data_IF_742998113930
#
_entry.id   IF_742998113930
#
_cell.length_a   1.000
_cell.length_b   1.000
_cell.length_c   1.000
_cell.angle_alpha   90.00
_cell.angle_beta   90.00
_cell.angle_gamma   90.00
#
_symmetry.space_group_name_H-M   'P 1'
#
loop_
_entity.id
_entity.type
_entity.pdbx_description
1 polymer ?
#
# COMPACT_ATOMS: atom_id res chain seq x y z
N UNK A 1 -7.57 -20.99 19.83
CA UNK A 1 -6.88 -21.12 18.67
C UNK A 1 -8.17 -21.18 17.66
N UNK A 2 -8.40 -19.76 17.17
CA UNK A 2 -9.14 -19.54 16.28
C UNK A 2 -8.49 -19.64 15.26
N UNK A 3 -8.91 -20.54 13.62
CA UNK A 3 -8.22 -20.77 12.62
C UNK A 3 -9.38 -19.83 11.96
N UNK A 4 -9.21 -18.00 11.89
CA UNK A 4 -10.02 -17.17 10.67
C UNK A 4 -9.55 -17.89 9.39
N UNK A 5 -11.00 -18.83 9.15
CA UNK A 5 -10.66 -19.22 7.27
C UNK A 5 -11.39 -18.09 6.84
N UNK A 6 -10.06 -17.29 6.44
CA UNK A 6 -10.35 -16.05 5.33
C UNK A 6 -10.45 -16.49 3.94
N UNK A 7 -11.48 -17.03 4.07
CA UNK A 7 -11.85 -17.67 2.10
C UNK A 7 -12.68 -16.17 2.05
N UNK A 8 -11.93 -15.44 1.93
CA UNK A 8 -12.70 -14.40 0.66
C UNK A 8 -13.41 -14.58 -0.44
N UNK A 9 -14.54 -15.18 0.16
CA UNK A 9 -16.07 -15.59 -1.31
C UNK A 9 -15.25 -14.26 -2.35
N UNK A 10 -14.98 -14.34 -3.11
CA UNK A 10 -15.21 -13.57 -4.30
C UNK A 10 -16.50 -13.38 -5.31
N UNK A 11 -16.75 -12.43 -4.65
CA UNK A 11 -18.18 -12.36 -4.97
C UNK A 11 -17.85 -11.55 -6.42
N UNK A 12 -17.66 -11.92 -7.75
CA UNK A 12 -17.37 -11.44 -8.99
C UNK A 12 -18.63 -11.17 -9.67
N UNK A 13 -18.81 -10.02 -9.91
CA UNK A 13 -19.74 -9.23 -11.11
C UNK A 13 -20.04 -10.40 -11.98
N UNK A 14 -19.15 -11.36 -12.27
CA UNK A 14 -19.07 -12.41 -13.49
C UNK A 14 -20.20 -13.46 -13.08
N UNK A 15 -20.31 -13.14 -12.01
CA UNK A 15 -20.93 -14.73 -11.41
C UNK A 15 -22.35 -14.16 -10.67
N UNK A 16 -22.75 -12.50 -10.88
CA UNK A 16 -24.34 -12.37 -10.94
C UNK A 16 -24.73 -12.08 -12.49
N UNK A 17 -23.99 -11.73 -13.38
CA UNK A 17 -24.79 -10.98 -14.36
C UNK A 17 -24.92 -12.19 -15.21
N UNK A 18 -26.10 -12.65 -15.32
CA UNK A 18 -26.97 -13.58 -16.34
C UNK A 18 -27.22 -12.81 -17.90
N UNK A 19 -25.82 -12.33 -18.26
CA UNK A 19 -25.94 -11.43 -19.52
C UNK A 19 -24.79 -10.79 -19.53
N UNK A 20 -23.61 -11.35 -19.12
CA UNK A 20 -21.93 -10.90 -19.34
C UNK A 20 -21.35 -9.94 -20.63
N UNK A 21 -21.67 -9.32 -21.28
CA UNK A 21 -21.66 -7.77 -22.19
C UNK A 21 -22.58 -6.88 -22.13
N UNK A 22 -23.64 -7.26 -21.79
CA UNK A 22 -24.81 -5.75 -21.49
C UNK A 22 -24.63 -5.36 -20.81
N UNK A 23 -24.86 -6.56 -19.15
CA UNK A 23 -25.11 -5.71 -17.68
C UNK A 23 -23.85 -4.60 -17.75
N UNK A 24 -22.50 -5.63 -17.69
CA UNK A 24 -21.44 -4.85 -17.43
C UNK A 24 -20.77 -3.20 -18.42
N UNK A 25 -21.57 -3.56 -19.69
CA UNK A 25 -21.60 -2.11 -20.50
C UNK A 25 -22.35 -1.38 -19.59
N UNK A 26 -23.68 -1.54 -19.65
CA UNK A 26 -25.33 -0.80 -18.82
C UNK A 26 -24.35 0.01 -17.63
N UNK A 27 -23.67 -1.23 -16.52
CA UNK A 27 -23.74 -0.79 -15.23
C UNK A 27 -22.28 -0.49 -14.65
N UNK A 28 -21.41 -1.43 -15.11
CA UNK A 28 -19.99 -1.48 -14.65
C UNK A 28 -18.68 -0.32 -15.65
N UNK A 29 -19.04 -0.13 -16.88
CA UNK A 29 -18.47 0.94 -17.78
C UNK A 29 -18.53 2.25 -17.30
N UNK A 30 -19.90 2.60 -17.04
CA UNK A 30 -20.06 4.01 -16.87
C UNK A 30 -19.59 4.85 -15.32
N UNK A 31 -20.07 3.58 -14.42
CA UNK A 31 -19.38 3.46 -12.99
C UNK A 31 -17.66 3.74 -13.26
N UNK A 32 -17.02 3.04 -14.07
CA UNK A 32 -15.77 2.77 -14.55
C UNK A 32 -14.75 4.29 -14.89
N UNK A 33 -15.75 4.44 -16.20
CA UNK A 33 -15.68 5.78 -16.58
C UNK A 33 -15.69 6.86 -15.55
N UNK A 34 -17.17 7.35 -14.72
CA UNK A 34 -16.84 7.74 -13.85
C UNK A 34 -15.70 8.22 -12.64
N UNK A 35 -15.31 6.83 -12.50
CA UNK A 35 -13.92 6.93 -11.30
C UNK A 35 -12.70 7.32 -11.99
N UNK A 36 -12.33 6.73 -13.44
CA UNK A 36 -11.40 7.27 -14.36
C UNK A 36 -11.39 8.95 -13.93
N UNK A 37 -12.31 9.84 -14.45
CA UNK A 37 -12.50 11.27 -14.15
C UNK A 37 -12.49 11.54 -12.39
N UNK A 38 -13.29 10.80 -12.18
CA UNK A 38 -13.00 11.02 -10.12
C UNK A 38 -14.74 12.06 -10.24
N UNK A 39 -15.50 11.90 -11.35
CA UNK A 39 -16.73 12.68 -11.18
C UNK A 39 -17.99 11.58 -10.13
N UNK A 40 -17.61 12.06 -9.30
CA UNK A 40 -18.33 11.76 -7.97
C UNK A 40 -20.34 11.63 -8.14
N UNK A 41 -20.91 12.94 -8.47
CA UNK A 41 -22.10 12.80 -9.08
C UNK A 41 -22.78 11.48 -9.85
N UNK A 42 -21.60 11.49 -10.77
CA UNK A 42 -22.21 10.61 -11.88
C UNK A 42 -21.92 8.92 -11.34
N UNK A 43 -20.69 8.84 -10.10
CA UNK A 43 -20.37 7.28 -10.09
C UNK A 43 -21.79 7.63 -8.73
N UNK A 44 -21.80 8.10 -7.94
CA UNK A 44 -23.57 8.24 -6.97
C UNK A 44 -24.27 8.15 -7.64
N UNK A 45 -25.17 8.77 -8.69
CA UNK A 45 -26.33 7.78 -8.99
C UNK A 45 -26.07 6.40 -9.94
N UNK A 46 -24.66 6.05 -10.39
CA UNK A 46 -24.86 4.61 -10.38
C UNK A 46 -25.11 3.70 -9.15
N UNK A 47 -24.18 4.39 -8.42
CA UNK A 47 -24.35 3.31 -7.04
C UNK A 47 -25.93 3.20 -6.65
N UNK A 48 -26.49 4.46 -6.85
CA UNK A 48 -28.11 4.95 -6.09
C UNK A 48 -29.24 3.96 -7.23
N UNK A 49 -28.62 3.90 -8.50
CA UNK A 49 -29.60 3.42 -9.31
C UNK A 49 -29.37 1.71 -8.67
N UNK A 50 -28.38 1.44 -8.22
CA UNK A 50 -28.37 -0.28 -8.64
C UNK A 50 -28.02 -0.59 -7.34
N UNK A 51 -28.49 0.25 -5.93
CA UNK A 51 -28.35 -0.03 -4.76
C UNK A 51 -28.91 -1.26 -4.19
N UNK A 52 -29.33 -2.38 -5.07
CA UNK A 52 -29.66 -3.78 -4.62
C UNK A 52 -28.06 -4.45 -4.38
N UNK A 53 -27.39 -3.75 -5.28
CA UNK A 53 -26.00 -4.61 -5.64
C UNK A 53 -24.79 -3.82 -5.14
N UNK A 54 -24.03 -4.95 -4.52
CA UNK A 54 -22.71 -4.38 -3.57
C UNK A 54 -21.78 -4.36 -5.18
N UNK A 55 -22.00 -3.07 -5.58
CA UNK A 55 -20.75 -2.62 -6.36
C UNK A 55 -19.57 -2.26 -6.26
N UNK A 56 -19.73 -1.77 -4.84
CA UNK A 56 -18.52 -1.52 -4.03
C UNK A 56 -17.72 -2.57 -3.94
N UNK A 57 -18.02 -3.77 -3.48
CA UNK A 57 -17.51 -4.93 -3.63
C UNK A 57 -17.00 -5.56 -4.67
N UNK A 58 -17.31 -5.38 -5.61
CA UNK A 58 -17.30 -5.99 -6.82
C UNK A 58 -15.61 -5.39 -7.84
N UNK A 59 -15.44 -6.51 -8.44
CA UNK A 59 -14.77 -6.31 -9.67
C UNK A 59 -15.11 -5.52 -10.77
N UNK A 60 -14.55 -4.29 -10.93
CA UNK A 60 -14.87 -3.85 -12.31
C UNK A 60 -14.14 -3.44 -13.70
N UNK A 61 -12.90 -4.75 -13.79
CA UNK A 61 -12.02 -4.75 -14.50
C UNK A 61 -11.51 -6.43 -14.64
N UNK A 62 -11.17 -6.59 -15.69
CA UNK A 62 -10.42 -7.77 -15.86
C UNK A 62 -9.07 -8.19 -14.67
N UNK A 63 -8.18 -7.36 -14.58
CA UNK A 63 -7.30 -7.24 -13.47
C UNK A 63 -8.04 -7.21 -11.64
N UNK A 64 -9.29 -7.61 -11.61
CA UNK A 64 -9.89 -7.87 -10.39
C UNK A 64 -10.14 -6.41 -9.81
N UNK A 65 -9.70 -5.40 -9.82
CA UNK A 65 -10.01 -3.80 -9.65
C UNK A 65 -11.34 -3.33 -9.11
N UNK A 66 -11.06 -2.91 -8.29
CA UNK A 66 -12.56 -2.18 -8.05
C UNK A 66 -12.73 -0.54 -8.07
N UNK A 67 -13.78 -0.34 -7.77
CA UNK A 67 -14.00 0.99 -7.76
C UNK A 67 -13.00 1.84 -7.12
N UNK A 68 -12.69 1.35 -6.06
CA UNK A 68 -11.59 2.79 -5.21
C UNK A 68 -10.09 2.44 -5.84
N UNK A 69 -9.90 1.27 -6.81
CA UNK A 69 -8.58 0.89 -7.29
C UNK A 69 -8.43 2.10 -8.34
N UNK A 70 -9.42 2.08 -9.75
CA UNK A 70 -9.87 2.86 -10.75
C UNK A 70 -9.80 4.24 -10.36
N UNK A 71 -10.76 4.69 -8.89
CA UNK A 71 -10.70 6.16 -8.36
C UNK A 71 -9.45 6.99 -8.36
N UNK A 72 -8.42 6.04 -8.22
CA UNK A 72 -7.44 6.47 -7.96
C UNK A 72 -6.45 7.17 -8.97
N UNK A 73 -6.67 6.63 -10.07
CA UNK A 73 -6.19 7.60 -11.27
C UNK A 73 -6.53 8.79 -11.64
N UNK A 74 -7.86 9.38 -11.32
CA UNK A 74 -8.74 10.37 -11.31
C UNK A 74 -7.69 11.81 -10.35
N UNK A 75 -6.73 10.91 -9.54
CA UNK A 75 -6.07 12.01 -8.43
C UNK A 75 -6.89 12.97 -7.53
N UNK A 76 -8.20 12.39 -7.69
CA UNK A 76 -9.49 13.48 -7.15
C UNK A 76 -9.64 13.38 -5.67
N UNK A 77 -9.14 13.87 -4.76
CA UNK A 77 -8.71 13.67 -3.21
C UNK A 77 -10.54 13.59 -2.79
N UNK A 78 -11.58 14.50 -3.34
CA UNK A 78 -12.96 14.81 -2.53
C UNK A 78 -13.47 13.03 -3.19
N UNK A 79 -13.28 12.38 -4.16
CA UNK A 79 -13.92 11.58 -5.30
C UNK A 79 -13.25 10.76 -3.95
N UNK A 80 -12.24 10.26 -3.91
CA UNK A 80 -11.73 9.11 -3.32
C UNK A 80 -12.03 9.28 -1.48
N UNK A 81 -12.40 10.57 -1.04
CA UNK A 81 -12.88 10.48 0.33
C UNK A 81 -14.46 10.22 0.43
N UNK A 82 -14.76 10.83 -0.37
CA UNK A 82 -16.35 9.90 -0.22
C UNK A 82 -16.79 8.66 -0.81
N UNK A 83 -15.81 7.97 -1.84
CA UNK A 83 -15.72 6.84 -1.82
C UNK A 83 -15.13 5.45 -0.68
N UNK A 84 -14.21 6.27 0.09
CA UNK A 84 -13.58 5.42 1.29
C UNK A 84 -14.81 5.77 2.36
N UNK A 85 -15.50 6.80 2.44
CA UNK A 85 -16.37 6.86 3.85
C UNK A 85 -17.56 5.81 3.41
N UNK A 86 -18.04 5.82 1.80
CA UNK A 86 -19.55 4.86 1.81
C UNK A 86 -19.03 3.30 1.51
N UNK A 87 -17.88 3.07 1.78
CA UNK A 87 -16.87 1.63 1.66
C UNK A 87 -16.93 0.96 3.17
N UNK A 88 -17.23 -0.55 3.08
CA UNK A 88 -17.16 -1.34 4.68
C UNK A 88 -15.50 -1.60 4.04
N UNK A 89 -15.20 -2.21 5.65
CA UNK A 89 -14.08 -2.25 5.91
C UNK A 89 -13.65 -3.67 5.40
N UNK A 90 -14.52 -4.48 4.67
CA UNK A 90 -14.56 -5.85 3.76
C UNK A 90 -13.82 -4.84 2.53
N UNK A 91 -14.97 -4.36 1.90
CA UNK A 91 -14.64 -3.95 0.77
C UNK A 91 -13.39 -2.71 0.40
N UNK A 92 -12.84 -1.96 1.51
CA UNK A 92 -11.80 -1.03 1.48
C UNK A 92 -10.65 -2.46 1.84
N UNK A 93 -10.50 -3.50 1.78
CA UNK A 93 -9.43 -4.81 1.99
C UNK A 93 -9.40 -5.28 0.34
N UNK A 94 -10.33 -5.16 -0.55
CA UNK A 94 -10.51 -6.13 -1.95
C UNK A 94 -9.26 -5.66 -2.34
N UNK A 95 -8.66 -6.84 -3.19
CA UNK A 95 -7.32 -7.12 -3.67
C UNK A 95 -7.46 -7.42 -5.43
N UNK A 96 -6.90 -6.02 -5.99
CA UNK A 96 -6.27 -6.89 -7.41
C UNK A 96 -6.16 -8.23 -7.78
N UNK A 97 -5.84 -8.35 -9.13
CA UNK A 97 -5.08 -9.73 -9.64
C UNK A 97 -3.71 -10.01 -8.72
N UNK A 98 -3.06 -8.88 -8.68
CA UNK A 98 -1.44 -8.78 -8.05
C UNK A 98 -1.92 -9.22 -6.81
N UNK A 99 -2.94 -9.34 -5.87
CA UNK A 99 -3.07 -9.12 -4.54
C UNK A 99 -2.75 -8.16 -3.43
N UNK A 100 -2.79 -6.61 -4.88
CA UNK A 100 -2.65 -5.67 -4.23
C UNK A 100 -4.11 -4.78 -3.71
N UNK A 101 -4.23 -4.14 -2.62
CA UNK A 101 -5.08 -3.18 -2.07
C UNK A 101 -5.01 -1.76 -2.70
N UNK A 102 -5.83 -1.36 -2.43
CA UNK A 102 -5.59 0.51 -3.05
C UNK A 102 -4.66 1.12 -2.27
N UNK A 103 -4.49 0.68 -0.94
CA UNK A 103 -3.36 1.12 0.18
C UNK A 103 -1.54 0.83 -1.15
N UNK A 104 -1.96 -0.51 -1.49
CA UNK A 104 -0.37 -0.87 -1.99
C UNK A 104 -0.24 0.28 -3.48
N UNK A 105 -1.30 0.40 -4.04
CA UNK A 105 -1.37 1.54 -5.27
C UNK A 105 -1.19 2.74 -4.46
N UNK A 106 -1.73 3.59 -3.77
CA UNK A 106 -0.94 4.65 -3.05
C UNK A 106 0.41 5.31 -2.85
N UNK A 107 0.78 3.72 -1.99
CA UNK A 107 1.96 3.23 -1.33
C UNK A 107 3.12 3.63 -2.56
N UNK A 108 2.71 3.01 -3.52
CA UNK A 108 3.65 2.47 -4.95
C UNK A 108 3.87 3.90 -5.57
N UNK A 109 2.36 4.61 -5.54
CA UNK A 109 2.63 5.95 -6.29
C UNK A 109 2.83 7.42 -5.20
N UNK A 110 3.03 7.25 -4.08
CA UNK A 110 4.04 7.83 -3.01
C UNK A 110 2.30 9.01 -2.82
N UNK A 111 1.69 8.85 -2.78
CA UNK A 111 0.43 9.90 -2.48
C UNK A 111 0.08 9.52 -1.25
N UNK A 112 0.91 10.30 0.10
CA UNK A 112 0.48 10.21 1.45
C UNK A 112 -0.52 10.83 1.50
N UNK A 113 -1.36 11.77 1.15
CA UNK A 113 -3.04 12.62 1.03
C UNK A 113 -3.72 11.35 0.67
N UNK A 114 -3.92 10.69 -0.46
CA UNK A 114 -4.68 9.65 -0.12
C UNK A 114 -4.19 8.43 0.48
N UNK A 115 -3.45 7.48 1.16
CA UNK A 115 -2.88 6.95 2.07
C UNK A 115 -3.27 7.57 3.24
N UNK A 116 -3.29 8.84 3.81
CA UNK A 116 -4.39 9.38 5.34
C UNK A 116 -5.69 8.64 5.32
N UNK A 117 -6.61 8.98 4.38
CA UNK A 117 -8.11 9.01 3.85
C UNK A 117 -8.15 7.66 4.21
N UNK A 118 -7.55 6.83 3.61
CA UNK A 118 -7.65 4.98 3.62
C UNK A 118 -7.37 4.68 4.76
N UNK A 119 -6.23 5.09 5.43
CA UNK A 119 -5.12 4.16 6.51
C UNK A 119 -6.18 4.83 8.10
N UNK A 120 -6.86 6.34 7.80
CA UNK A 120 -7.70 6.70 9.11
C UNK A 120 -8.95 6.03 9.10
N UNK A 121 -9.36 5.70 7.98
CA UNK A 121 -10.88 5.06 7.67
C UNK A 121 -10.61 3.50 8.12
N UNK A 122 -9.15 2.91 8.09
CA UNK A 122 -9.14 1.20 7.85
C UNK A 122 -7.64 1.15 7.81
N UNK A 123 -6.94 0.96 9.55
CA UNK A 123 -5.80 0.69 9.89
C UNK A 123 -5.27 -0.50 9.37
N UNK A 124 -6.48 -1.98 8.95
CA UNK A 124 -5.76 -3.29 8.54
C UNK A 124 -5.01 -3.03 7.29
N UNK A 125 -5.72 -2.33 6.68
CA UNK A 125 -4.91 -1.84 5.51
C UNK A 125 -3.23 -2.17 5.55
N UNK A 126 -3.03 -2.00 6.31
CA UNK A 126 -1.12 -1.41 6.59
C UNK A 126 -1.27 -2.93 6.46
N UNK A 127 -1.63 -3.70 7.14
CA UNK A 127 -1.25 -5.57 6.91
C UNK A 127 -1.23 -6.41 6.24
N UNK A 128 -1.99 -5.84 5.10
CA UNK A 128 -2.58 -6.84 3.63
C UNK A 128 -1.43 -7.15 3.41
N UNK A 129 -1.03 -8.26 2.82
CA UNK A 129 0.19 -8.80 1.94
C UNK A 129 -0.30 -8.99 0.52
N UNK A 130 0.37 -8.81 -0.91
CA UNK A 130 0.63 -8.69 -2.22
C UNK A 130 0.84 -10.23 -2.40
N UNK A 131 1.08 -10.58 -3.73
CA UNK A 131 1.25 -12.18 -4.33
C UNK A 131 2.48 -12.55 -3.73
N UNK A 132 3.75 -11.11 -3.59
CA UNK A 132 5.24 -11.04 -3.76
C UNK A 132 5.12 -11.22 -1.68
N UNK A 133 3.97 -11.51 -1.28
CA UNK A 133 4.19 -11.13 0.24
C UNK A 133 5.02 -9.75 0.48
N UNK A 134 4.56 -8.85 0.20
CA UNK A 134 5.07 -7.65 0.24
C UNK A 134 4.06 -6.31 1.07
N UNK A 135 4.48 -6.19 1.92
CA UNK A 135 3.28 -5.07 2.84
C UNK A 135 2.81 -3.71 1.53
N UNK A 136 2.18 -2.77 1.88
CA UNK A 136 1.95 -1.56 1.51
C UNK A 136 2.98 -0.61 1.60
N UNK A 137 4.25 -0.74 2.49
CA UNK A 137 5.40 0.09 2.55
C UNK A 137 7.06 -0.44 1.98
N UNK A 138 6.48 -1.99 1.98
CA UNK A 138 7.47 -2.25 0.94
C UNK A 138 7.63 -2.58 -0.22
N UNK A 139 6.14 -1.22 -0.86
CA UNK A 139 5.79 -1.45 -1.77
C UNK A 139 6.52 0.49 -2.14
N UNK A 140 6.07 0.95 -1.66
CA UNK A 140 6.72 2.84 -0.95
C UNK A 140 8.17 2.62 -1.00
N UNK A 141 8.49 1.63 -0.51
CA UNK A 141 10.20 1.40 -0.34
C UNK A 141 11.36 0.62 -1.85
N UNK A 142 10.17 0.18 -2.33
CA UNK A 142 10.73 -0.61 -3.95
C UNK A 142 10.23 1.03 -4.77
N UNK A 143 9.64 1.52 -4.57
CA UNK A 143 9.19 2.36 -5.84
C UNK A 143 10.25 3.89 -5.24
N UNK A 144 10.88 3.91 -4.27
CA UNK A 144 11.53 4.86 -3.74
C UNK A 144 10.74 6.10 -3.24
N UNK A 145 9.40 5.82 -2.60
CA UNK A 145 8.63 7.12 -2.05
C UNK A 145 8.91 7.02 -0.73
N UNK A 146 10.08 7.96 -0.50
CA UNK A 146 10.58 8.40 0.61
C UNK A 146 9.70 9.39 1.43
N UNK A 147 8.64 10.26 1.58
CA UNK A 147 7.63 10.73 2.19
C UNK A 147 6.36 9.91 2.87
N UNK A 148 6.13 8.83 2.14
CA UNK A 148 5.50 7.22 2.04
C UNK A 148 5.68 6.49 3.08
N UNK A 149 7.21 5.94 2.62
CA UNK A 149 7.58 5.20 3.62
C UNK A 149 7.99 5.95 5.32
N UNK A 150 8.38 6.88 5.62
CA UNK A 150 8.24 7.64 6.58
C UNK A 150 6.81 7.63 7.43
N UNK A 151 5.79 8.56 6.39
CA UNK A 151 4.59 8.35 7.14
C UNK A 151 3.54 6.63 7.65
N UNK A 152 4.11 5.88 6.79
CA UNK A 152 3.66 4.17 6.84
C UNK A 152 4.17 4.04 8.15
N UNK A 153 5.35 4.19 7.95
CA UNK A 153 6.32 3.44 8.86
C UNK A 153 5.98 3.88 10.70
N UNK A 154 5.82 5.69 10.43
CA UNK A 154 5.36 5.92 11.43
C UNK A 154 3.74 5.84 12.01
N UNK A 155 2.74 5.27 11.00
CA UNK A 155 1.70 4.33 11.26
C UNK A 155 1.69 3.12 11.69
N UNK A 156 2.72 2.17 11.52
CA UNK A 156 2.93 0.79 12.25
C UNK A 156 3.60 0.94 13.54
N UNK A 157 4.28 2.27 13.61
CA UNK A 157 5.00 2.15 15.05
C UNK A 157 3.68 2.49 16.17
N UNK A 158 2.98 3.16 15.61
CA UNK A 158 1.85 3.75 16.41
C UNK A 158 0.72 2.48 16.44
N UNK A 159 0.85 1.35 15.88
CA UNK A 159 0.10 -0.03 16.17
C UNK A 159 0.00 -0.75 16.83
N UNK A 160 -1.02 -0.83 18.00
CA UNK A 160 -0.91 -1.77 19.20
C UNK A 160 -0.81 -3.37 18.51
N UNK A 161 -0.16 -4.08 18.86
CA UNK A 161 0.39 -5.27 18.59
C UNK A 161 1.90 -4.91 17.57
N UNK A 162 3.20 -6.45 17.89
CA UNK A 162 3.59 -6.45 16.91
C UNK A 162 3.81 -6.59 15.93
N UNK A 163 2.66 -6.40 14.99
CA UNK A 163 2.43 -7.76 13.83
C UNK A 163 3.81 -7.55 12.73
N UNK A 164 4.31 -6.70 12.87
CA UNK A 164 6.01 -7.24 12.01
C UNK A 164 6.61 -7.84 12.29
N UNK A 165 7.31 -8.68 11.27
CA UNK A 165 7.87 -10.01 11.90
C UNK A 165 9.59 -9.27 11.47
N UNK A 166 10.79 -9.68 12.21
CA UNK A 166 11.64 -9.31 11.72
C UNK A 166 12.25 -9.48 10.35
N UNK A 167 11.57 -10.50 9.89
CA UNK A 167 11.75 -10.10 8.09
C UNK A 167 11.02 -9.18 7.30
N UNK A 168 9.83 -8.97 7.60
CA UNK A 168 9.08 -7.61 7.34
C UNK A 168 10.27 -6.68 7.63
N UNK A 169 10.51 -6.01 8.50
CA UNK A 169 11.67 -4.87 9.06
C UNK A 169 12.81 -5.32 8.35
N UNK A 170 13.45 -6.33 7.82
CA UNK A 170 14.74 -6.92 6.84
C UNK A 170 14.40 -6.03 5.56
N UNK A 171 13.14 -6.81 5.03
CA UNK A 171 12.69 -6.49 3.68
C UNK A 171 12.53 -4.66 3.49
N UNK A 172 11.87 -4.46 4.13
CA UNK A 172 11.29 -2.56 4.15
C UNK A 172 13.05 -2.35 4.66
N UNK A 173 13.79 -2.61 5.35
CA UNK A 173 15.33 -1.74 5.35
C UNK A 173 16.43 -1.68 4.20
N UNK A 174 15.96 -2.93 3.64
CA UNK A 174 17.36 -3.45 2.74
C UNK A 174 16.64 -2.86 1.53
N UNK A 175 15.05 -2.79 1.21
CA UNK A 175 14.38 -2.04 -0.28
C UNK A 175 14.81 -0.41 0.35
N UNK A 176 14.56 0.25 1.20
CA UNK A 176 14.94 1.99 1.65
C UNK A 176 16.49 1.62 1.09
N UNK A 177 17.39 1.05 1.54
CA UNK A 177 19.01 0.76 1.06
C UNK A 177 18.92 0.87 -0.17
N UNK A 178 18.60 0.05 -0.92
CA UNK A 178 18.42 -0.20 -2.43
C UNK A 178 18.20 0.99 -3.06
N UNK A 179 16.89 1.80 -2.27
CA UNK A 179 16.71 2.74 -3.57
C UNK A 179 17.09 4.30 -2.65
N UNK A 180 18.14 3.94 -2.14
CA UNK A 180 18.70 5.31 -1.41
C UNK A 180 18.07 6.37 -0.52
N UNK A 181 16.96 5.74 0.03
CA UNK A 181 15.98 6.19 1.16
C UNK A 181 16.92 6.26 2.87
N UNK A 182 18.13 6.52 2.77
CA UNK A 182 18.52 6.17 3.91
C UNK A 182 18.19 6.89 5.56
N UNK A 183 17.46 7.73 4.92
CA UNK A 183 16.66 8.73 6.54
C UNK A 183 16.04 7.59 7.14
N UNK A 184 15.02 6.87 6.29
CA UNK A 184 14.26 5.65 6.53
C UNK A 184 15.06 4.83 6.95
N UNK A 185 15.93 3.88 6.62
CA UNK A 185 16.77 2.95 6.74
C UNK A 185 17.48 3.06 7.65
N UNK A 186 17.70 4.52 8.19
CA UNK A 186 18.82 5.14 9.65
C UNK A 186 17.50 4.71 11.06
N UNK A 187 16.57 5.55 10.30
CA UNK A 187 15.42 5.59 11.71
C UNK A 187 15.08 4.46 11.80
N UNK A 188 14.63 3.22 10.61
CA UNK A 188 14.32 1.74 11.36
C UNK A 188 15.48 0.95 11.84
N UNK A 189 16.46 1.24 11.84
CA UNK A 189 17.62 0.88 12.61
C UNK A 189 18.12 1.59 13.80
N UNK A 190 17.73 2.99 13.94
CA UNK A 190 17.83 3.03 15.56
C UNK A 190 16.27 2.70 15.93
N UNK A 191 15.30 2.75 15.79
CA UNK A 191 14.38 2.16 16.15
C UNK A 191 14.25 0.41 16.89
N UNK A 192 15.16 0.27 16.07
CA UNK A 192 15.33 -1.56 16.10
C UNK A 192 16.43 -1.59 17.56
N UNK A 193 17.68 -1.06 17.36
CA UNK A 193 18.82 -1.30 18.27
C UNK A 193 18.20 -1.07 19.66
N UNK A 194 17.44 -0.03 19.78
CA UNK A 194 16.55 0.31 20.95
C UNK A 194 15.48 -0.73 21.83
N UNK A 195 15.15 -1.72 21.00
CA UNK A 195 13.98 -2.60 20.98
C UNK A 195 14.85 -4.49 20.91
N UNK A 196 15.42 -4.45 20.77
CA UNK A 196 15.94 -5.88 20.15
C UNK A 196 17.72 -6.10 20.15
N UNK A 197 18.11 -5.10 19.62
CA UNK A 197 19.78 -5.44 19.28
C UNK A 197 19.82 -5.43 17.66
N UNK A 198 20.62 -5.24 17.12
CA UNK A 198 20.94 -5.98 15.33
C UNK A 198 20.14 -7.18 15.18
N UNK A 199 19.71 -7.15 13.72
CA UNK A 199 19.45 -8.38 13.12
C UNK A 199 20.85 -9.67 12.67
N UNK A 200 20.66 -10.85 14.01
CA UNK A 200 21.47 -11.54 13.30
C UNK A 200 22.60 -11.65 12.40
N UNK A 201 23.66 -11.67 12.63
CA UNK A 201 24.76 -11.48 11.36
C UNK A 201 24.95 -11.92 9.82
N UNK A 202 23.98 -12.68 9.45
CA UNK A 202 23.66 -13.00 8.25
C UNK A 202 23.09 -11.36 7.52
N UNK A 203 22.24 -10.43 8.23
CA UNK A 203 21.95 -9.93 7.64
C UNK A 203 23.02 -8.41 7.10
N UNK A 204 23.69 -8.39 8.32
CA UNK A 204 24.92 -7.28 8.16
C UNK A 204 25.59 -7.60 6.68
N UNK A 205 26.05 -9.09 6.38
CA UNK A 205 26.91 -8.95 5.19
C UNK A 205 25.71 -8.73 3.57
N UNK A 206 24.82 -8.64 4.00
CA UNK A 206 24.30 -8.33 2.59
C UNK A 206 23.70 -6.50 2.30
N UNK A 207 23.88 -6.25 3.77
CA UNK A 207 23.77 -4.55 3.87
C UNK A 207 24.92 -4.00 3.24
N UNK A 208 25.79 -4.53 3.88
CA UNK A 208 27.70 -4.21 3.46
C UNK A 208 27.66 -4.33 2.40
N UNK A 209 27.30 -5.59 1.24
CA UNK A 209 27.38 -5.62 0.36
C UNK A 209 26.54 -4.90 -0.63
N UNK A 210 25.30 -4.47 -0.29
CA UNK A 210 24.26 -2.78 -1.22
C UNK A 210 25.23 -1.94 -1.07
N UNK A 211 25.80 -1.25 0.32
CA UNK A 211 26.74 0.00 0.51
C UNK A 211 27.95 -0.12 -0.07
N UNK A 212 28.79 -0.74 -0.54
CA UNK A 212 30.06 -1.17 -0.89
C UNK A 212 29.67 -0.84 -2.22
N UNK A 213 28.77 -1.28 -3.12
CA UNK A 213 28.20 -0.58 -4.34
C UNK A 213 28.34 0.68 -4.92
N UNK A 214 27.45 1.39 -3.04
CA UNK A 214 26.70 2.80 -3.31
C UNK A 214 28.32 3.66 -3.22
N UNK A 215 29.29 3.10 -4.37
CA UNK A 215 30.43 4.40 -3.64
C UNK A 215 30.01 5.56 -3.49
N UNK A 216 29.16 6.55 -4.24
CA UNK A 216 28.68 7.89 -3.64
C UNK A 216 28.62 8.22 -2.63
N UNK A 217 27.34 7.69 -1.96
CA UNK A 217 27.03 7.60 -1.08
C UNK A 217 28.06 8.06 0.43
N UNK A 218 29.57 7.40 0.21
CA UNK A 218 30.72 7.82 1.08
C UNK A 218 31.55 8.50 0.23
N UNK A 219 31.53 9.71 -0.69
CA UNK A 219 32.35 10.89 -1.27
C UNK A 219 32.88 11.34 -0.42
N UNK A 220 32.57 12.11 0.71
CA UNK A 220 32.39 13.08 2.00
C UNK A 220 33.12 12.49 2.99
N UNK A 221 33.27 11.46 3.19
CA UNK A 221 33.92 10.48 4.01
C UNK A 221 35.61 10.81 4.10
N UNK A 222 35.79 11.71 3.30
CA UNK A 222 37.40 12.10 3.96
C UNK A 222 37.94 13.04 4.39
N UNK A 223 36.71 13.69 4.82
CA UNK A 223 36.74 14.85 5.99
C UNK A 223 37.00 14.39 7.53
N UNK A 224 36.74 13.05 7.29
CA UNK A 224 36.44 12.63 8.47
C UNK A 224 38.36 12.54 9.49
N UNK A 225 38.96 12.18 8.67
CA UNK A 225 40.99 12.37 9.12
C UNK A 225 41.29 13.69 9.76
N UNK A 226 40.06 15.23 9.77
CA UNK A 226 40.76 15.90 10.04
C UNK A 226 40.16 16.33 11.45
N UNK A 227 39.45 15.74 12.19
CA UNK A 227 38.77 16.36 13.73
C UNK A 227 39.40 15.81 14.75
N UNK A 228 40.56 15.32 14.65
CA UNK A 228 41.49 14.47 15.59
C UNK A 228 42.58 14.97 15.90
N UNK A 229 42.55 16.35 15.84
CA UNK A 229 43.25 17.65 16.51
C UNK A 229 43.32 18.66 17.32
N UNK A 230 43.06 18.40 18.68
CA UNK A 230 42.83 19.13 20.02
C UNK A 230 42.41 18.61 21.00
#
# INVERSE_FOLDING_TARGET
MMIHDFSINYFNVWNHLEGRRKDYIKICLPLYEASVVGDWEAAENMLSINCELDLLGYSITQDKETTLHIGLYSQNIKFVKKLVDRMTDQQLTLQDKNGQTALSWVAGAGNVHMARIMVERCPQLLTIRDKHNWLPITMAAVCGKRNMVAYLYGKYKSMEGNDWTCEDIHVVFSRCIEADLFDSALKILDDQNNRIGFPEQACAGGVLYILARKTYAFKDVKSWKNSSKC
#
